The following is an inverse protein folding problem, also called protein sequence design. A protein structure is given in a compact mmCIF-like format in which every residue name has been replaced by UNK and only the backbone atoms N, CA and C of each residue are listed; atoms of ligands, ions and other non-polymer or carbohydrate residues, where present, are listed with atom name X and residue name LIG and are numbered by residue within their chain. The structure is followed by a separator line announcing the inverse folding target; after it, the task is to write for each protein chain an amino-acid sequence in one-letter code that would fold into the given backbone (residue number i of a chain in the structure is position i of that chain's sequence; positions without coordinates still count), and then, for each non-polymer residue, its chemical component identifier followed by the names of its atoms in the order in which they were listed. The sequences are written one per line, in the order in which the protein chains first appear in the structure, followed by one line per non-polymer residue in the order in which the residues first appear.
data_IF_361337508311
#
_entry.id   IF_361337508311
#
_cell.length_a   1.000
_cell.length_b   1.000
_cell.length_c   1.000
_cell.angle_alpha   90.00
_cell.angle_beta   90.00
_cell.angle_gamma   90.00
#
_symmetry.space_group_name_H-M   'P 1'
#
loop_
_entity.id
_entity.type
_entity.pdbx_description
1 polymer ?
#
# COMPACT_ATOMS: atom_id res chain seq x y z
N UNK A 1 -8.72 22.04 -0.01
CA UNK A 1 -8.56 20.45 -1.06
C UNK A 1 -7.89 21.10 -2.60
N UNK A 2 -8.29 22.23 -3.10
CA UNK A 2 -7.95 21.74 -4.70
C UNK A 2 -6.24 21.78 -4.35
N UNK A 3 -5.56 22.63 -3.53
CA UNK A 3 -4.50 22.73 -3.69
C UNK A 3 -3.60 21.27 -3.48
N UNK A 4 -4.39 20.23 -2.70
CA UNK A 4 -3.84 18.96 -2.25
C UNK A 4 -4.27 17.93 -3.61
N UNK A 5 -5.28 18.62 -4.39
CA UNK A 5 -5.37 17.49 -5.40
C UNK A 5 -4.45 18.04 -6.40
N UNK A 6 -4.01 19.41 -6.82
CA UNK A 6 -3.08 19.37 -7.57
C UNK A 6 -1.74 19.13 -7.60
N UNK A 7 -1.52 18.80 -5.86
CA UNK A 7 -0.40 18.65 -5.43
C UNK A 7 -0.16 17.24 -6.11
N UNK A 8 -0.98 16.32 -5.81
CA UNK A 8 -1.53 15.04 -5.89
C UNK A 8 -1.08 14.39 -7.21
N UNK A 9 -1.82 15.66 -8.16
CA UNK A 9 -1.76 15.09 -9.79
C UNK A 9 -0.85 15.15 -10.30
N UNK A 10 -0.12 15.99 -9.64
CA UNK A 10 1.75 16.17 -10.83
C UNK A 10 2.40 14.87 -10.45
N UNK A 11 2.48 14.39 -8.96
CA UNK A 11 3.28 13.24 -8.45
C UNK A 11 2.34 11.89 -9.08
N UNK A 12 1.31 12.17 -8.98
CA UNK A 12 0.54 11.22 -10.18
C UNK A 12 0.82 10.82 -11.82
N UNK A 13 0.82 12.23 -12.35
CA UNK A 13 1.04 12.12 -13.85
C UNK A 13 2.52 12.01 -13.86
N UNK A 14 3.41 12.58 -13.30
CA UNK A 14 4.95 11.82 -13.06
C UNK A 14 5.53 10.52 -12.90
N UNK A 15 4.50 10.09 -11.98
CA UNK A 15 4.39 8.15 -12.01
C UNK A 15 4.23 7.46 -13.25
N UNK A 16 3.23 8.03 -13.73
CA UNK A 16 2.24 7.49 -15.02
C UNK A 16 3.32 7.80 -16.07
N UNK A 17 3.80 8.90 -16.72
CA UNK A 17 4.73 9.05 -17.49
C UNK A 17 6.22 7.79 -17.05
N UNK A 18 6.72 8.08 -16.28
CA UNK A 18 7.78 6.94 -16.08
C UNK A 18 7.18 5.38 -16.31
N UNK A 19 6.08 5.23 -15.26
CA UNK A 19 5.52 4.10 -15.98
C UNK A 19 5.05 3.93 -17.63
N UNK A 20 4.97 4.62 -18.50
CA UNK A 20 4.90 4.57 -19.48
C UNK A 20 6.08 4.47 -20.55
N UNK A 21 7.08 4.98 -20.09
CA UNK A 21 7.97 4.89 -20.51
C UNK A 21 8.83 3.52 -19.87
N UNK A 22 8.56 2.82 -19.19
CA UNK A 22 9.13 1.53 -18.75
C UNK A 22 8.11 0.63 -19.77
N UNK A 23 7.06 0.87 -19.63
CA UNK A 23 6.38 -0.12 -20.65
C UNK A 23 6.50 -0.40 -21.93
N UNK A 24 7.46 0.65 -22.68
CA UNK A 24 7.81 0.85 -24.00
C UNK A 24 9.23 0.41 -24.24
N UNK A 25 10.23 0.31 -23.40
CA UNK A 25 11.28 -0.21 -22.76
C UNK A 25 11.32 -1.60 -22.89
N UNK A 26 10.35 -2.01 -21.81
CA UNK A 26 10.04 -3.28 -21.81
C UNK A 26 9.32 -4.05 -23.06
N UNK A 27 8.37 -3.61 -23.83
CA UNK A 27 7.98 -3.69 -25.22
C UNK A 27 9.26 -4.20 -26.17
N UNK A 28 9.80 -2.97 -26.42
CA UNK A 28 10.88 -2.78 -26.55
C UNK A 28 11.58 -3.84 -26.81
N UNK A 29 12.34 -3.96 -25.53
CA UNK A 29 12.86 -5.52 -25.40
C UNK A 29 12.97 -7.01 -25.21
N UNK A 30 11.10 -7.08 -25.25
CA UNK A 30 10.67 -8.54 -25.58
C UNK A 30 9.73 -8.63 -26.79
N UNK A 31 9.92 -8.07 -27.61
CA UNK A 31 9.19 -7.90 -28.89
C UNK A 31 8.29 -9.57 -29.30
N UNK A 32 9.04 -10.50 -28.79
CA UNK A 32 8.35 -12.27 -28.66
C UNK A 32 7.05 -11.62 -28.22
N UNK A 33 7.01 -11.30 -26.64
CA UNK A 33 6.08 -11.22 -25.65
C UNK A 33 4.53 -10.32 -26.55
N UNK A 34 5.08 -9.68 -27.01
CA UNK A 34 3.96 -8.40 -27.46
C UNK A 34 3.17 -9.33 -28.84
N UNK A 35 3.71 -9.99 -29.60
CA UNK A 35 3.34 -10.79 -31.43
C UNK A 35 3.12 -12.51 -30.61
N UNK A 36 2.89 -12.46 -29.47
CA UNK A 36 2.71 -14.49 -28.95
C UNK A 36 0.83 -13.58 -28.82
N UNK A 37 0.18 -13.52 -30.28
CA UNK A 37 -1.64 -13.91 -30.28
C UNK A 37 -2.00 -15.08 -29.77
N UNK A 38 -0.80 -16.49 -29.65
CA UNK A 38 -1.19 -17.69 -30.31
C UNK A 38 -1.21 -18.27 -29.04
N UNK A 39 -1.23 -18.15 -27.43
CA UNK A 39 -1.33 -18.30 -26.28
C UNK A 39 -2.50 -18.31 -25.67
N UNK A 40 -3.55 -17.35 -26.30
CA UNK A 40 -4.75 -16.49 -25.89
C UNK A 40 -5.71 -17.60 -25.47
N UNK A 41 -5.43 -19.23 -26.00
CA UNK A 41 -6.67 -20.01 -25.75
C UNK A 41 -6.19 -20.85 -24.20
N UNK A 42 -5.58 -20.60 -23.42
CA UNK A 42 -5.17 -21.22 -22.26
C UNK A 42 -5.23 -20.29 -21.12
N UNK A 43 -5.44 -19.25 -21.01
CA UNK A 43 -5.57 -18.19 -20.19
C UNK A 43 -6.64 -17.59 -19.86
N UNK A 44 -7.67 -18.78 -20.06
CA UNK A 44 -9.10 -18.43 -19.34
C UNK A 44 -9.00 -18.26 -17.86
N UNK A 45 -9.38 -16.56 -18.14
CA UNK A 45 -10.48 -16.11 -16.83
C UNK A 45 -11.32 -16.62 -16.10
N UNK A 46 -11.11 -18.42 -16.44
CA UNK A 46 -12.41 -19.02 -16.16
C UNK A 46 -12.19 -19.24 -14.47
N UNK A 47 -11.84 -18.71 -14.03
CA UNK A 47 -11.63 -18.88 -12.22
C UNK A 47 -12.46 -17.53 -11.79
N UNK A 48 -13.63 -17.15 -12.27
CA UNK A 48 -14.59 -15.78 -11.68
C UNK A 48 -14.77 -16.67 -10.54
N UNK A 49 -14.35 -17.13 -9.46
CA UNK A 49 -15.09 -17.21 -8.12
C UNK A 49 -16.54 -16.23 -8.31
N UNK A 50 -16.91 -17.30 -8.14
CA UNK A 50 -18.91 -16.00 -7.87
C UNK A 50 -18.20 -15.31 -6.54
N UNK A 51 -18.10 -13.73 -7.24
CA UNK A 51 -18.01 -13.34 -5.66
C UNK A 51 -19.85 -13.14 -4.61
N UNK A 52 -19.13 -13.97 -3.54
CA UNK A 52 -20.03 -14.45 -2.56
C UNK A 52 -20.44 -12.75 -2.08
N UNK A 53 -22.18 -12.19 -2.55
CA UNK A 53 -22.12 -10.96 -1.96
C UNK A 53 -22.09 -10.95 -0.50
N UNK A 54 -22.13 -12.05 0.27
CA UNK A 54 -22.14 -12.03 1.59
C UNK A 54 -20.95 -11.63 2.03
N UNK A 55 -20.18 -12.11 1.36
CA UNK A 55 -18.79 -11.65 1.93
C UNK A 55 -18.09 -10.29 1.56
N UNK A 56 -18.80 -10.17 -0.04
CA UNK A 56 -18.19 -8.49 -0.05
C UNK A 56 -18.86 -7.73 0.91
N UNK A 57 -20.53 -7.68 1.24
CA UNK A 57 -21.28 -7.12 2.15
C UNK A 57 -20.63 -6.93 3.43
N UNK A 58 -19.75 -8.19 3.75
CA UNK A 58 -19.37 -8.19 5.26
C UNK A 58 -18.20 -7.59 5.03
N UNK A 59 -17.19 -7.34 4.27
CA UNK A 59 -16.20 -6.67 4.04
C UNK A 59 -16.46 -4.80 4.14
N UNK A 60 -17.09 -4.89 3.48
CA UNK A 60 -18.22 -3.28 3.14
C UNK A 60 -18.37 -2.98 4.47
N UNK A 61 -18.90 -3.49 5.52
CA UNK A 61 -19.49 -3.52 7.01
C UNK A 61 -18.36 -3.19 7.95
N UNK A 62 -17.34 -4.27 7.85
CA UNK A 62 -16.24 -4.35 8.06
C UNK A 62 -15.19 -2.73 8.16
N UNK A 63 -14.78 -2.47 6.95
CA UNK A 63 -14.16 -1.56 6.54
C UNK A 63 -14.88 -0.20 6.94
N UNK A 64 -16.23 0.18 7.26
CA UNK A 64 -17.24 1.53 7.59
C UNK A 64 -17.00 1.17 8.97
N UNK A 65 -16.92 0.22 9.48
CA UNK A 65 -16.55 0.31 11.41
C UNK A 65 -15.28 0.32 11.14
N UNK A 66 -14.07 0.08 10.70
CA UNK A 66 -13.01 0.45 10.78
C UNK A 66 -12.56 2.22 10.79
N UNK A 67 -13.04 2.71 10.07
CA UNK A 67 -13.89 4.12 9.27
C UNK A 67 -14.20 4.71 10.40
N UNK A 68 -15.30 4.35 10.81
CA UNK A 68 -15.82 4.90 12.32
C UNK A 68 -15.05 4.85 13.63
N UNK A 69 -14.02 3.97 13.77
CA UNK A 69 -12.90 3.77 14.63
C UNK A 69 -11.81 4.39 14.57
N UNK A 70 -11.65 4.61 13.35
CA UNK A 70 -10.49 5.73 13.17
C UNK A 70 -10.98 7.18 13.10
N UNK A 71 -12.16 7.72 13.21
CA UNK A 71 -13.22 8.42 12.69
C UNK A 71 -13.03 8.48 14.93
N UNK A 72 -12.36 7.60 15.29
CA UNK A 72 -13.13 7.79 17.13
C UNK A 72 -14.57 7.93 18.19
N UNK A 73 -15.20 7.43 16.61
CA UNK A 73 -16.90 7.12 17.32
C UNK A 73 -17.08 5.85 17.86
N UNK A 74 -15.90 5.08 17.32
CA UNK A 74 -16.13 3.85 18.05
C UNK A 74 -15.04 3.22 18.53
N UNK A 75 -15.03 2.32 19.76
CA UNK A 75 -13.93 1.79 20.48
C UNK A 75 -13.32 0.88 19.86
N UNK A 76 -12.19 0.63 19.68
CA UNK A 76 -10.96 -0.09 18.89
C UNK A 76 -11.14 -1.55 19.24
N UNK A 77 -11.49 -2.09 20.54
CA UNK A 77 -12.23 -3.30 20.77
C UNK A 77 -12.97 -3.52 20.01
N UNK A 78 -13.92 -3.08 19.52
CA UNK A 78 -15.07 -3.39 18.65
C UNK A 78 -14.43 -4.12 17.29
N UNK A 79 -13.93 -4.15 16.42
CA UNK A 79 -13.28 -3.92 15.20
C UNK A 79 -12.42 -5.03 15.34
N UNK A 80 -11.48 -5.46 16.74
CA UNK A 80 -10.59 -5.96 16.79
C UNK A 80 -11.09 -7.78 17.23
N UNK A 81 -12.06 -7.79 18.22
CA UNK A 81 -13.30 -8.96 18.59
C UNK A 81 -13.99 -9.19 17.12
N UNK A 82 -14.34 -8.50 16.67
CA UNK A 82 -14.88 -8.97 15.05
C UNK A 82 -14.04 -9.66 14.35
N UNK A 83 -12.43 -8.73 13.83
CA UNK A 83 -11.21 -9.53 12.76
C UNK A 83 -10.77 -10.86 13.73
N UNK A 84 -10.62 -11.26 15.16
CA UNK A 84 -10.59 -12.35 16.00
C UNK A 84 -11.53 -13.43 15.49
N UNK A 85 -12.67 -13.02 15.59
CA UNK A 85 -14.31 -13.70 15.95
C UNK A 85 -13.65 -14.46 13.89
N UNK A 86 -13.47 -13.49 13.08
CA UNK A 86 -13.62 -13.47 11.77
C UNK A 86 -12.48 -14.98 11.47
N UNK A 87 -11.08 -14.46 11.89
CA UNK A 87 -10.04 -15.19 12.00
C UNK A 87 -10.32 -16.47 12.51
N UNK A 88 -10.74 -16.53 13.68
CA UNK A 88 -10.89 -17.54 14.09
C UNK A 88 -12.23 -19.05 13.82
N UNK A 89 -13.07 -18.60 12.98
CA UNK A 89 -14.01 -19.20 12.53
C UNK A 89 -13.55 -20.09 11.29
N UNK A 90 -12.41 -19.34 10.45
CA UNK A 90 -11.76 -19.74 9.32
C UNK A 90 -10.46 -20.50 9.34
N UNK A 91 -10.06 -20.89 10.56
CA UNK A 91 -9.32 -21.69 10.81
C UNK A 91 -8.82 -23.14 10.36
N UNK A 92 -10.27 -23.45 10.05
CA UNK A 92 -11.01 -24.83 9.51
C UNK A 92 -11.13 -25.13 8.12
N UNK A 93 -11.35 -23.67 7.11
CA UNK A 93 -10.95 -24.37 5.78
C UNK A 93 -10.91 -22.83 4.73
N UNK A 94 -9.55 -23.19 3.83
CA UNK A 94 -8.71 -22.82 3.14
C UNK A 94 -8.39 -21.73 3.02
N UNK A 95 -7.08 -20.73 2.55
CA UNK A 95 -6.28 -20.11 1.74
C UNK A 95 -6.18 -18.78 2.25
N UNK A 96 -5.30 -18.64 2.54
CA UNK A 96 -4.48 -17.27 3.43
C UNK A 96 -4.79 -15.61 2.60
N UNK A 97 -5.52 -15.62 1.86
CA UNK A 97 -5.88 -14.55 0.93
C UNK A 97 -7.47 -13.40 1.41
N UNK A 98 -8.11 -13.62 2.29
CA UNK A 98 -8.85 -12.81 3.33
C UNK A 98 -8.31 -12.62 4.67
N UNK A 99 -7.02 -13.00 4.99
CA UNK A 99 -6.48 -12.62 6.51
C UNK A 99 -6.02 -11.23 6.27
N UNK A 100 -5.18 -11.02 5.46
CA UNK A 100 -4.72 -10.16 4.90
C UNK A 100 -5.36 -8.41 5.54
N UNK A 101 -6.14 -8.24 4.63
CA UNK A 101 -6.91 -6.34 4.71
C UNK A 101 -6.85 -6.88 5.88
N UNK A 102 -7.26 -7.67 6.48
CA UNK A 102 -8.49 -7.49 8.35
C UNK A 102 -7.02 -7.36 8.66
N UNK A 103 -6.02 -7.80 9.18
CA UNK A 103 -4.34 -8.17 9.99
C UNK A 103 -4.08 -6.60 9.50
N UNK A 104 -3.78 -5.52 8.03
CA UNK A 104 -3.86 -4.31 7.68
C UNK A 104 -4.63 -3.46 8.58
N UNK A 105 -5.87 -3.77 8.50
CA UNK A 105 -7.02 -2.61 9.21
C UNK A 105 -6.72 -2.81 10.41
N UNK A 106 -6.34 -3.80 11.35
CA UNK A 106 -5.81 -3.88 12.67
C UNK A 106 -4.80 -3.46 13.00
N UNK A 107 -3.34 -3.29 11.85
CA UNK A 107 -1.94 -2.76 12.40
C UNK A 107 -2.38 -1.26 12.45
N UNK A 108 -2.86 -0.18 11.23
CA UNK A 108 -3.70 1.03 11.45
C UNK A 108 -4.28 1.30 13.19
N UNK A 109 -5.28 0.61 13.24
CA UNK A 109 -6.08 0.65 14.54
C UNK A 109 -5.33 0.41 16.08
N UNK A 110 -4.20 -0.49 15.42
CA UNK A 110 -3.36 -0.28 16.93
C UNK A 110 -2.08 0.30 17.39
N UNK A 111 -1.26 0.87 16.38
CA UNK A 111 -0.70 2.06 16.14
C UNK A 111 -1.35 3.33 15.99
N UNK A 112 -2.58 3.86 15.78
CA UNK A 112 -2.87 5.09 16.57
C UNK A 112 -3.08 5.15 17.74
N UNK A 113 -3.52 3.77 18.56
CA UNK A 113 -4.13 4.13 19.73
C UNK A 113 -2.89 3.76 21.09
N UNK A 114 -1.92 4.08 20.25
CA UNK A 114 -0.25 3.67 21.29
C UNK A 114 -0.23 4.74 22.50
N UNK A 115 -0.06 4.58 23.61
CA UNK A 115 -0.15 5.57 24.79
C UNK A 115 1.25 5.92 24.71
N UNK A 116 2.46 5.67 24.44
CA UNK A 116 3.71 6.16 24.06
C UNK A 116 3.73 7.06 22.78
N UNK A 117 2.85 7.51 22.33
CA UNK A 117 2.57 8.41 21.25
C UNK A 117 2.54 9.80 21.70
N UNK A 118 1.75 10.05 22.68
CA UNK A 118 2.16 11.60 23.26
C UNK A 118 3.42 12.12 23.21
N UNK A 119 4.10 10.85 24.18
CA UNK A 119 5.65 11.13 24.66
C UNK A 119 6.42 10.82 23.54
N UNK A 120 6.06 10.19 22.54
CA UNK A 120 7.21 10.41 21.44
C UNK A 120 7.39 11.55 20.42
N UNK A 121 5.35 12.08 20.28
CA UNK A 121 5.32 13.11 19.37
C UNK A 121 6.66 14.54 20.06
N UNK A 122 6.48 14.78 21.36
CA UNK A 122 7.09 15.59 22.44
C UNK A 122 8.31 15.54 21.84
N UNK A 123 8.99 14.18 21.41
CA UNK A 123 10.38 14.02 21.78
C UNK A 123 11.02 14.10 20.10
N UNK A 124 9.92 13.57 19.22
CA UNK A 124 9.74 13.57 17.62
C UNK A 124 9.96 15.11 17.11
N UNK A 125 9.27 15.62 17.52
CA UNK A 125 8.67 17.04 16.97
C UNK A 125 9.45 18.37 16.71
N UNK A 126 10.40 17.92 18.13
CA UNK A 126 11.74 18.84 18.45
C UNK A 126 12.72 18.27 17.18
N UNK A 127 13.46 17.52 17.05
CA UNK A 127 14.79 16.76 16.20
C UNK A 127 14.22 16.40 14.70
N UNK A 128 12.99 16.64 14.19
CA UNK A 128 12.01 16.42 12.93
C UNK A 128 11.95 17.67 12.21
N UNK A 129 12.18 18.45 12.44
CA UNK A 129 11.54 20.02 12.08
C UNK A 129 12.60 19.78 10.45
N UNK A 130 11.70 19.77 9.21
CA UNK A 130 12.66 19.84 8.16
C UNK A 130 12.65 18.43 7.65
N UNK A 131 12.59 17.40 7.96
CA UNK A 131 12.71 16.38 8.01
C UNK A 131 11.23 15.21 7.88
N UNK A 132 10.14 15.95 7.84
CA UNK A 132 9.09 15.18 7.72
C UNK A 132 8.85 14.27 6.51
N UNK A 133 9.45 14.61 5.57
CA UNK A 133 9.04 13.75 4.25
C UNK A 133 9.83 12.54 4.36
N UNK A 134 11.42 12.63 4.80
CA UNK A 134 11.72 11.40 5.21
C UNK A 134 11.51 10.68 6.10
N UNK A 135 11.03 11.46 6.63
CA UNK A 135 10.36 10.39 8.16
C UNK A 135 9.02 9.48 7.80
N UNK A 136 8.50 9.97 6.67
CA UNK A 136 7.11 9.81 6.40
C UNK A 136 7.30 8.49 5.25
N UNK A 137 8.20 8.61 3.99
CA UNK A 137 8.86 7.51 3.57
C UNK A 137 9.49 6.40 3.88
N UNK A 138 10.01 6.40 4.99
CA UNK A 138 10.63 5.41 6.04
C UNK A 138 9.46 4.85 6.47
N UNK A 139 8.72 5.42 7.00
CA UNK A 139 7.65 4.86 7.95
C UNK A 139 6.72 4.09 7.02
N UNK A 140 6.30 4.37 5.50
CA UNK A 140 5.26 3.86 4.99
C UNK A 140 5.96 2.89 4.13
N UNK A 141 7.29 2.59 4.15
CA UNK A 141 8.02 1.35 3.83
C UNK A 141 7.39 0.21 4.41
N UNK A 142 7.29 0.83 5.80
CA UNK A 142 7.40 -0.81 6.75
C UNK A 142 5.59 -0.59 7.50
N UNK A 143 4.81 0.38 7.18
CA UNK A 143 3.14 0.33 7.47
C UNK A 143 1.96 0.80 6.51
N UNK A 144 3.03 0.38 5.71
CA UNK A 144 1.68 1.29 4.05
C UNK A 144 1.55 2.98 4.23
N UNK A 145 1.27 3.49 3.53
CA UNK A 145 0.90 4.84 2.84
C UNK A 145 -0.10 4.85 4.28
N UNK A 146 -1.46 4.08 4.52
CA UNK A 146 -2.63 4.68 5.20
C UNK A 146 -2.35 4.83 6.52
N UNK A 147 -1.32 3.78 7.15
CA UNK A 147 -0.72 3.48 8.82
C UNK A 147 0.08 4.44 9.17
N UNK A 148 0.68 4.41 8.32
CA UNK A 148 1.97 5.96 8.26
C UNK A 148 1.61 7.01 8.35
N UNK A 149 0.80 7.37 7.32
CA UNK A 149 -0.31 8.47 7.63
C UNK A 149 -1.20 8.80 8.87
N UNK A 150 -1.44 8.08 9.42
CA UNK A 150 -2.51 8.42 10.38
C UNK A 150 -1.55 8.17 11.81
N UNK A 151 -0.43 7.56 11.99
CA UNK A 151 0.65 7.76 12.82
C UNK A 151 1.25 8.96 12.73
N UNK A 152 1.49 9.88 11.53
CA UNK A 152 2.77 10.57 11.40
C UNK A 152 1.71 11.75 11.45
N UNK A 153 0.76 12.23 11.46
CA UNK A 153 -0.02 13.20 11.29
C UNK A 153 -0.39 13.49 13.02
N UNK A 154 -0.37 13.14 13.51
CA UNK A 154 0.28 13.09 15.11
C UNK A 154 1.55 14.05 15.66
N UNK A 155 2.28 14.17 14.96
CA UNK A 155 3.86 14.58 14.63
C UNK A 155 4.14 15.71 14.34
N UNK A 156 3.07 16.33 13.16
CA UNK A 156 3.55 17.09 11.83
C UNK A 156 2.41 18.09 11.50
N UNK A 157 2.61 18.99 11.61
CA UNK A 157 1.47 19.87 10.79
C UNK A 157 1.49 20.03 9.16
N UNK A 158 2.54 19.39 9.08
CA UNK A 158 2.90 20.02 7.49
C UNK A 158 2.37 18.14 6.59
N UNK A 159 1.16 18.42 6.50
CA UNK A 159 0.12 17.53 5.52
C UNK A 159 0.63 17.58 4.63
N UNK A 160 1.36 18.77 3.72
CA UNK A 160 1.76 18.37 2.44
C UNK A 160 3.07 17.28 2.31
N UNK A 161 4.56 17.33 3.04
CA UNK A 161 5.38 16.67 3.17
C UNK A 161 4.80 15.26 3.66
N UNK A 162 3.74 15.10 4.48
CA UNK A 162 3.67 14.15 4.95
C UNK A 162 2.78 13.37 4.12
N UNK A 163 1.72 13.60 3.16
CA UNK A 163 0.59 12.94 2.47
C UNK A 163 1.96 12.62 0.39
N UNK A 164 2.26 13.93 0.67
CA UNK A 164 3.98 13.28 -0.49
C UNK A 164 4.34 12.54 0.13
N UNK A 165 5.47 12.08 1.28
CA UNK A 165 6.15 11.36 1.63
C UNK A 165 5.56 9.68 1.60
N UNK A 166 4.29 9.94 2.70
CA UNK A 166 4.06 8.23 2.83
C UNK A 166 3.55 7.46 1.06
N UNK A 167 2.96 8.80 0.23
CA UNK A 167 2.90 7.75 -1.11
C UNK A 167 3.76 7.65 -1.84
N UNK A 168 5.06 8.33 -1.91
CA UNK A 168 6.46 8.51 -2.27
C UNK A 168 7.02 6.47 -1.96
N UNK A 169 6.47 6.93 -0.29
CA UNK A 169 7.34 5.58 0.36
C UNK A 169 6.18 4.26 0.69
N UNK A 170 5.28 4.42 -0.03
CA UNK A 170 4.70 2.91 -0.72
C UNK A 170 5.09 2.27 -2.06
N UNK A 171 5.90 3.16 -2.46
CA UNK A 171 6.50 2.57 -3.73
C UNK A 171 7.80 1.88 -3.53
N UNK A 172 8.46 1.88 -2.20
CA UNK A 172 9.69 1.11 -1.98
C UNK A 172 9.60 -0.30 -1.67
N UNK A 173 8.76 -0.86 -1.14
CA UNK A 173 9.10 -2.20 -1.21
C UNK A 173 7.69 -2.91 -1.60
N UNK A 174 7.78 -4.34 -2.12
CA UNK A 174 6.55 -4.98 -2.19
C UNK A 174 5.62 -5.44 -0.69
N UNK A 175 5.97 -5.15 0.41
CA UNK A 175 5.54 -5.04 1.74
C UNK A 175 4.14 -4.04 2.02
N UNK A 176 4.91 -2.91 1.13
CA UNK A 176 4.54 -1.55 1.75
C UNK A 176 2.78 -1.96 0.61
N UNK A 177 2.87 -1.91 -0.22
CA UNK A 177 1.63 -2.08 -1.30
C UNK A 177 1.10 -3.46 -1.47
N UNK A 178 0.06 -3.44 -0.55
CA UNK A 178 -0.79 -4.94 -1.27
C UNK A 178 -1.45 -4.85 -2.60
N UNK A 179 -1.51 -4.15 -3.55
CA UNK A 179 -1.15 -4.50 -5.26
C UNK A 179 -0.11 -5.23 -5.55
N UNK A 180 1.34 -4.89 -5.26
CA UNK A 180 2.19 -5.31 -5.01
C UNK A 180 2.20 -6.95 -4.84
N UNK A 181 1.79 -7.14 -3.41
CA UNK A 181 1.73 -8.13 -2.87
C UNK A 181 0.72 -9.76 -3.52
N UNK A 182 -0.07 -8.90 -4.13
CA UNK A 182 -1.39 -9.80 -5.12
C UNK A 182 -0.55 -10.11 -6.02
N UNK A 183 0.39 -9.31 -6.70
CA UNK A 183 0.85 -9.62 -8.02
C UNK A 183 2.32 -10.47 -8.28
N UNK A 184 2.75 -10.57 -6.91
CA UNK A 184 3.37 -11.17 -6.61
C UNK A 184 3.32 -12.42 -6.25
N UNK A 185 1.99 -12.62 -5.44
CA UNK A 185 1.25 -14.29 -4.94
C UNK A 185 1.22 -13.97 -6.40
N UNK A 186 0.52 -14.06 -7.55
CA UNK A 186 0.03 -14.79 -8.43
C UNK A 186 1.20 -15.44 -9.41
N UNK A 187 2.43 -14.43 -9.52
CA UNK A 187 3.15 -14.90 -10.32
C UNK A 187 4.43 -16.03 -9.39
N UNK A 188 4.20 -15.95 -8.31
CA UNK A 188 4.63 -16.95 -7.17
C UNK A 188 3.94 -18.48 -7.30
N UNK A 189 2.97 -18.23 -7.54
CA UNK A 189 2.03 -19.60 -8.24
C UNK A 189 2.22 -20.02 -9.31
N UNK A 190 2.92 -19.69 -10.72
CA UNK A 190 2.70 -19.50 -11.45
C UNK A 190 3.95 -20.84 -12.25
N UNK A 191 5.23 -19.70 -11.11
CA UNK A 191 6.57 -20.38 -11.86
C UNK A 191 7.45 -19.64 -10.49
N UNK A 192 7.67 -20.58 -9.89
CA UNK A 192 8.19 -20.79 -8.24
C UNK A 192 9.88 -19.75 -8.89
N UNK A 193 10.46 -20.32 -9.91
CA UNK A 193 12.13 -20.02 -10.30
C UNK A 193 12.01 -19.04 -10.86
N UNK A 194 10.60 -17.76 -10.96
CA UNK A 194 10.83 -16.54 -11.34
C UNK A 194 10.49 -15.62 -10.29
N UNK A 195 10.18 -16.25 -9.20
CA UNK A 195 9.94 -15.24 -8.16
C UNK A 195 11.23 -14.19 -7.56
N UNK A 196 11.99 -15.06 -7.60
CA UNK A 196 13.75 -14.16 -7.03
C UNK A 196 13.57 -12.78 -8.06
N UNK A 197 13.50 -13.59 -9.31
CA UNK A 197 14.38 -12.06 -9.99
C UNK A 197 13.00 -11.02 -10.66
N UNK A 198 11.24 -11.52 -10.28
CA UNK A 198 10.38 -10.91 -10.27
C UNK A 198 11.06 -9.68 -8.79
N UNK A 199 11.28 -10.32 -7.86
CA UNK A 199 11.16 -9.52 -6.82
C UNK A 199 12.75 -8.51 -7.01
N UNK A 200 13.37 -9.03 -7.40
CA UNK A 200 14.66 -8.03 -7.12
C UNK A 200 14.37 -7.35 -8.66
N UNK A 201 13.79 -7.27 -9.64
CA UNK A 201 13.46 -6.73 -10.86
C UNK A 201 12.46 -5.66 -10.26
N UNK A 202 10.94 -5.74 -9.63
CA UNK A 202 9.97 -5.30 -9.15
C UNK A 202 10.84 -4.37 -7.74
N UNK A 203 11.79 -4.75 -6.91
CA UNK A 203 12.05 -3.87 -5.89
C UNK A 203 13.45 -2.74 -6.46
N UNK A 204 13.88 -3.23 -7.93
CA UNK A 204 14.86 -2.26 -8.00
C UNK A 204 14.15 -1.37 -8.46
N UNK A 205 13.27 -1.52 -9.59
CA UNK A 205 12.23 -0.61 -10.21
C UNK A 205 11.51 0.65 -9.30
N UNK A 206 10.92 -0.19 -8.19
CA UNK A 206 10.12 0.77 -6.91
C UNK A 206 11.03 2.00 -6.75
N UNK A 207 12.52 1.58 -5.93
CA UNK A 207 13.02 2.22 -5.90
C UNK A 207 13.82 3.13 -6.76
N UNK A 208 14.09 3.08 -7.46
CA UNK A 208 14.21 4.13 -9.09
C UNK A 208 13.06 5.05 -9.06
N UNK A 209 11.84 4.55 -9.12
CA UNK A 209 10.79 5.69 -9.04
C UNK A 209 10.69 6.60 -7.82
N UNK A 210 10.62 5.96 -6.75
CA UNK A 210 10.87 6.21 -5.03
C UNK A 210 12.08 7.28 -5.37
N UNK A 211 13.19 6.89 -5.80
CA UNK A 211 14.60 8.31 -5.62
C UNK A 211 14.26 9.49 -6.80
N UNK A 212 13.49 8.56 -7.38
CA UNK A 212 13.00 10.30 -8.69
C UNK A 212 11.89 11.07 -8.55
N UNK A 213 10.84 10.54 -7.92
CA UNK A 213 9.83 11.23 -6.94
C UNK A 213 10.39 12.16 -5.56
N UNK A 214 11.01 11.37 -5.19
CA UNK A 214 11.75 12.17 -3.74
C UNK A 214 12.56 13.62 -4.21
N UNK A 215 13.49 13.33 -5.33
CA UNK A 215 14.07 14.69 -6.35
C UNK A 215 13.55 15.43 -6.85
N UNK A 216 11.99 15.03 -7.30
CA UNK A 216 11.18 15.86 -8.28
C UNK A 216 10.41 16.92 -6.56
N UNK A 217 10.22 16.13 -5.77
CA UNK A 217 9.85 16.57 -4.28
C UNK A 217 10.61 17.89 -4.01
N UNK A 218 12.05 16.96 -3.47
CA UNK A 218 12.84 18.61 -3.28
C UNK A 218 13.11 19.35 -4.21
N UNK A 219 13.07 19.26 -5.54
CA UNK A 219 12.75 20.27 -6.72
C UNK A 219 11.67 21.33 -6.75
N UNK A 220 10.45 20.82 -6.11
CA UNK A 220 9.23 21.38 -5.95
C UNK A 220 8.50 22.03 -4.82
N UNK A 221 10.05 22.15 -4.01
CA UNK A 221 9.62 22.30 -2.77
C UNK A 221 10.02 24.25 -2.25
#
# INVERSE_FOLDING_TARGET
MAELITLMLLYSATALILLLIWIQVAAAKAPHVCGSEKDRTHLGFSDRKELNMEYLVAYLILFAVCLLTVARIIPYQIPLVLVLIYAAKKQGKYKPDGLLPACHLYRIIYFYRQPWKDSAVQQFSGKNAGREILTAVLASQIMSNVSATLLLSGFTDNYRALIVGTNIGDLGTLIASMASLISFKYIAKENRNLRGKYLGIFTVLNIVFMIFLLILYFFLR
#
